data_IF_461910749667
#
_entry.id   IF_461910749667
#
_cell.length_a   1.000
_cell.length_b   1.000
_cell.length_c   1.000
_cell.angle_alpha   90.00
_cell.angle_beta   90.00
_cell.angle_gamma   90.00
#
_symmetry.space_group_name_H-M   'P 1'
#
loop_
_entity.id
_entity.type
_entity.pdbx_description
1 polymer ?
#
# COMPACT_ATOMS: atom_id res chain seq x y z
N UNK A 1 -43.96 21.00 17.56
CA UNK A 1 -43.29 21.62 17.55
C UNK A 1 -41.81 20.55 16.84
N UNK A 2 -40.76 21.25 15.73
CA UNK A 2 -39.94 20.89 15.33
C UNK A 2 -39.13 21.46 16.08
N UNK A 3 -37.85 21.14 16.88
CA UNK A 3 -36.79 21.10 17.13
C UNK A 3 -35.78 21.09 16.07
N UNK A 4 -35.39 22.17 15.63
CA UNK A 4 -34.30 22.24 14.97
C UNK A 4 -32.89 22.11 16.04
N UNK A 5 -31.84 20.75 16.10
CA UNK A 5 -31.19 21.11 16.38
C UNK A 5 -29.88 21.52 15.92
N UNK A 6 -29.31 22.45 16.03
CA UNK A 6 -28.87 23.25 15.09
C UNK A 6 -27.61 23.05 16.12
N UNK A 7 -26.49 22.08 15.44
CA UNK A 7 -24.73 21.72 15.81
C UNK A 7 -24.12 23.02 16.63
N UNK A 8 -23.97 23.46 17.72
CA UNK A 8 -23.34 24.45 17.95
C UNK A 8 -21.51 24.52 17.23
N UNK A 9 -21.18 25.43 16.33
CA UNK A 9 -20.08 25.61 15.76
C UNK A 9 -18.66 24.81 16.12
N UNK A 10 -18.67 24.68 17.95
CA UNK A 10 -17.89 24.17 18.64
C UNK A 10 -17.51 22.58 18.63
N UNK A 11 -18.99 22.34 18.30
CA UNK A 11 -19.01 20.54 18.41
C UNK A 11 -18.42 20.51 16.53
N UNK A 12 -18.78 21.30 15.54
CA UNK A 12 -18.21 20.82 14.55
C UNK A 12 -16.63 20.89 14.15
N UNK A 13 -16.24 22.11 14.91
CA UNK A 13 -14.42 21.82 15.05
C UNK A 13 -14.24 20.39 15.76
N UNK A 14 -14.81 19.88 16.66
CA UNK A 14 -14.31 19.07 17.65
C UNK A 14 -14.35 17.65 16.87
N UNK A 15 -15.26 17.57 16.23
CA UNK A 15 -16.08 16.27 15.06
C UNK A 15 -14.63 16.37 14.14
N UNK A 16 -14.31 17.60 12.99
CA UNK A 16 -12.89 17.69 12.58
C UNK A 16 -12.14 17.36 12.99
N UNK A 17 -11.73 17.66 14.61
CA UNK A 17 -10.36 17.39 14.39
C UNK A 17 -10.07 15.59 15.00
N UNK A 18 -11.12 15.35 15.48
CA UNK A 18 -11.59 13.81 15.58
C UNK A 18 -11.37 12.97 14.51
N UNK A 19 -12.42 13.05 13.40
CA UNK A 19 -11.99 12.96 11.97
C UNK A 19 -10.52 12.34 11.59
N UNK A 20 -9.76 14.16 11.70
CA UNK A 20 -8.46 13.96 11.38
C UNK A 20 -7.63 13.03 11.57
N UNK A 21 -7.62 13.27 13.19
CA UNK A 21 -7.00 12.50 14.58
C UNK A 21 -6.73 10.75 13.94
N UNK A 22 -8.34 10.41 13.73
CA UNK A 22 -8.44 8.99 12.92
C UNK A 22 -7.73 8.77 11.45
N UNK A 23 -8.10 9.70 11.03
CA UNK A 23 -7.21 9.44 9.20
C UNK A 23 -5.98 9.59 9.57
N UNK A 24 -5.19 10.62 10.23
CA UNK A 24 -3.23 10.33 10.84
C UNK A 24 -3.52 8.84 11.12
N UNK A 25 -4.11 8.27 12.20
CA UNK A 25 -4.24 6.94 12.62
C UNK A 25 -3.93 5.85 11.77
N UNK A 26 -4.70 6.18 10.94
CA UNK A 26 -5.10 5.30 10.05
C UNK A 26 -4.18 4.92 8.33
N UNK A 27 -3.28 6.42 8.47
CA UNK A 27 -2.00 6.71 7.98
C UNK A 27 -1.40 5.35 8.30
N UNK A 28 -0.91 5.84 9.22
CA UNK A 28 -0.24 6.04 10.12
C UNK A 28 0.20 4.09 10.65
N UNK A 29 -1.34 3.57 10.92
CA UNK A 29 -1.49 2.10 11.31
C UNK A 29 -1.64 1.59 9.95
N UNK A 30 -1.73 1.84 8.63
CA UNK A 30 -2.21 1.35 7.50
C UNK A 30 -0.89 1.37 6.55
N UNK A 31 0.34 2.41 6.67
CA UNK A 31 1.55 2.12 5.66
C UNK A 31 2.90 2.63 6.46
N UNK A 32 3.12 1.48 7.12
CA UNK A 32 4.67 1.61 6.93
C UNK A 32 5.21 -0.19 7.06
N UNK A 33 4.19 -0.35 7.44
CA UNK A 33 4.93 -2.17 8.01
C UNK A 33 5.67 -2.73 6.77
N UNK A 34 4.82 -2.74 5.40
CA UNK A 34 5.32 -3.56 4.07
C UNK A 34 6.72 -2.92 3.91
N UNK A 35 7.12 -2.23 4.12
CA UNK A 35 8.36 -1.30 3.21
C UNK A 35 9.64 -2.41 4.50
N UNK A 36 8.89 -2.29 5.82
CA UNK A 36 10.30 -2.88 7.13
C UNK A 36 10.31 -4.65 7.32
N UNK A 37 9.20 -4.82 6.66
CA UNK A 37 8.96 -6.75 6.27
C UNK A 37 10.07 -7.23 5.69
N UNK A 38 10.39 -6.17 4.24
CA UNK A 38 10.83 -7.03 3.14
C UNK A 38 12.01 -6.00 3.11
N UNK A 39 13.00 -6.92 1.89
CA UNK A 39 14.64 -6.22 1.67
C UNK A 39 14.30 -5.69 0.14
N UNK A 40 15.32 -4.48 0.29
CA UNK A 40 14.96 -4.00 -1.40
C UNK A 40 15.00 -5.06 -2.25
N UNK A 41 15.86 -5.66 -2.59
CA UNK A 41 15.66 -7.08 -3.67
C UNK A 41 15.06 -8.11 -3.12
N UNK A 42 14.04 -8.59 -3.29
CA UNK A 42 13.43 -9.35 -3.20
C UNK A 42 13.51 -10.64 -3.62
N UNK A 43 13.32 -11.78 -3.44
CA UNK A 43 13.42 -13.24 -4.04
C UNK A 43 12.03 -13.15 -4.43
N UNK A 44 11.83 -14.41 -5.64
CA UNK A 44 10.18 -14.76 -6.35
C UNK A 44 9.68 -14.36 -5.68
N UNK A 45 9.38 -15.63 -4.20
CA UNK A 45 8.68 -15.42 -3.19
C UNK A 45 8.41 -14.61 -2.23
N UNK A 46 9.51 -13.87 -1.99
CA UNK A 46 8.72 -12.62 -1.33
C UNK A 46 8.26 -11.77 -2.37
N UNK A 47 8.30 -11.50 -3.22
CA UNK A 47 7.97 -10.35 -4.09
C UNK A 47 6.43 -10.71 -4.63
N UNK A 48 6.02 -11.83 -4.68
CA UNK A 48 5.13 -12.71 -4.72
C UNK A 48 3.97 -12.45 -3.57
N UNK A 49 4.17 -12.56 -2.16
CA UNK A 49 3.68 -12.00 -1.73
C UNK A 49 3.39 -10.65 -0.83
N UNK A 50 4.53 -9.74 -1.48
CA UNK A 50 4.67 -8.37 -1.58
C UNK A 50 3.94 -7.87 -2.52
N UNK A 51 3.21 -8.47 -3.37
CA UNK A 51 2.61 -7.58 -4.08
C UNK A 51 1.06 -8.30 -4.34
N UNK A 52 0.67 -9.09 -3.15
CA UNK A 52 -0.46 -10.18 -3.47
C UNK A 52 -0.90 -10.71 -4.32
N UNK A 53 -0.05 -11.56 -4.96
CA UNK A 53 0.00 -12.79 -5.88
C UNK A 53 0.58 -13.75 -6.30
N UNK A 54 -0.18 -15.20 -6.88
CA UNK A 54 0.41 -16.23 -6.91
C UNK A 54 2.11 -15.73 -7.63
N UNK A 55 2.46 -17.56 -7.29
CA UNK A 55 3.79 -17.15 -7.81
C UNK A 55 3.75 -17.67 -9.81
N UNK A 56 2.67 -18.12 -10.24
CA UNK A 56 2.02 -18.37 -11.51
C UNK A 56 1.93 -16.88 -11.87
N UNK A 57 1.16 -16.04 -11.54
CA UNK A 57 0.72 -14.96 -11.92
C UNK A 57 2.13 -13.78 -11.98
N UNK A 58 3.21 -14.01 -10.79
CA UNK A 58 4.32 -13.26 -10.63
C UNK A 58 5.10 -13.67 -11.63
N UNK A 59 5.55 -15.00 -12.41
CA UNK A 59 6.10 -14.92 -13.39
C UNK A 59 5.38 -14.71 -14.96
N UNK A 60 3.91 -14.32 -15.04
CA UNK A 60 3.44 -14.35 -16.03
C UNK A 60 3.65 -12.50 -16.25
N UNK A 61 3.22 -11.64 -14.85
CA UNK A 61 4.30 -10.66 -14.69
C UNK A 61 5.79 -9.44 -15.41
N UNK A 62 6.30 -11.00 -14.86
CA UNK A 62 8.31 -10.94 -15.09
C UNK A 62 8.32 -10.74 -16.73
N UNK A 63 6.91 -11.86 -17.49
CA UNK A 63 7.08 -11.95 -18.65
C UNK A 63 6.58 -11.03 -19.68
N UNK A 64 5.51 -10.09 -18.88
CA UNK A 64 4.97 -8.95 -19.44
C UNK A 64 5.94 -7.51 -18.95
N UNK A 65 7.00 -7.91 -18.69
CA UNK A 65 7.97 -6.64 -18.32
C UNK A 65 8.08 -6.47 -16.67
N UNK A 66 8.26 -7.19 -16.09
CA UNK A 66 8.46 -7.09 -14.38
C UNK A 66 9.76 -7.01 -14.72
N UNK A 67 10.58 -6.14 -14.33
CA UNK A 67 12.25 -5.85 -14.52
C UNK A 67 12.71 -6.94 -12.80
N UNK A 68 13.65 -7.69 -13.51
CA UNK A 68 14.42 -8.76 -12.54
C UNK A 68 15.71 -8.43 -12.87
N UNK A 69 16.42 -8.77 -11.50
CA UNK A 69 17.67 -8.24 -11.44
C UNK A 69 18.15 -9.37 -11.10
N UNK A 70 19.63 -9.98 -11.81
CA UNK A 70 20.14 -11.19 -11.36
C UNK A 70 21.52 -11.13 -10.48
N UNK A 71 21.84 -11.80 -9.35
CA UNK A 71 23.01 -11.90 -8.59
C UNK A 71 22.83 -12.90 -7.47
N UNK A 72 23.29 -13.92 -8.16
CA UNK A 72 23.20 -15.44 -7.41
C UNK A 72 22.11 -15.57 -7.40
N UNK A 73 20.83 -15.70 -8.23
CA UNK A 73 19.42 -15.81 -8.23
C UNK A 73 19.09 -14.44 -9.08
N UNK A 74 17.62 -14.38 -9.41
CA UNK A 74 16.43 -13.91 -9.52
C UNK A 74 15.83 -13.16 -8.44
N UNK A 75 16.01 -12.18 -8.57
CA UNK A 75 15.73 -10.79 -7.36
C UNK A 75 14.93 -9.63 -8.07
N UNK A 76 13.72 -9.64 -7.73
CA UNK A 76 13.04 -8.33 -7.88
C UNK A 76 13.23 -7.21 -6.55
N UNK A 77 13.75 -5.89 -7.24
CA UNK A 77 13.70 -4.09 -6.46
C UNK A 77 12.25 -4.30 -6.13
N UNK A 78 12.25 -3.60 -4.90
CA UNK A 78 11.23 -3.07 -4.58
C UNK A 78 10.45 -2.14 -5.55
N UNK A 79 11.31 -0.78 -5.88
CA UNK A 79 10.40 0.26 -6.40
C UNK A 79 10.03 -0.42 -7.94
N UNK A 80 10.31 -1.19 -8.16
CA UNK A 80 10.63 -1.66 -9.73
C UNK A 80 8.79 -2.60 -9.95
N UNK A 81 9.20 -3.55 -8.40
CA UNK A 81 7.54 -4.12 -7.72
C UNK A 81 6.31 -2.73 -7.91
N UNK A 82 6.62 -1.97 -6.98
CA UNK A 82 5.95 -1.09 -6.97
C UNK A 82 5.25 0.00 -8.48
N UNK A 83 6.14 0.36 -9.24
CA UNK A 83 6.14 0.57 -10.40
C UNK A 83 5.32 -0.17 -11.12
N UNK A 84 5.61 -1.53 -11.46
CA UNK A 84 4.47 -2.09 -12.35
C UNK A 84 3.10 -2.57 -11.67
N UNK A 85 2.84 -2.15 -10.30
CA UNK A 85 1.71 -1.88 -9.98
C UNK A 85 1.00 -1.07 -9.84
N UNK A 86 1.77 0.02 -9.83
CA UNK A 86 0.85 1.35 -10.11
C UNK A 86 0.49 1.46 -11.87
N UNK A 87 1.55 0.78 -12.82
CA UNK A 87 1.12 0.97 -14.35
C UNK A 87 0.38 -0.32 -14.35
N UNK A 88 -0.01 -1.15 -13.72
CA UNK A 88 -0.88 -2.04 -14.14
C UNK A 88 -1.97 -1.98 -12.99
N UNK A 89 -2.64 -0.68 -11.95
CA UNK A 89 -4.01 -0.56 -11.71
C UNK A 89 -4.36 0.63 -12.09
N UNK A 90 -5.95 -0.22 -12.92
CA UNK A 90 -6.80 0.67 -13.67
C UNK A 90 -7.66 1.27 -12.49
#
# INVERSE_FOLDING_TARGET
MKMQFTLPADAEQELKNEVRQWALEAIRNGQPQRKATYPEYMTLGQAAKYMGMSRGTLTKAINAGLKVTVFGGKRIRREDADQFMIAHSI
#
